data_IF_288354070372
#
_entry.id   IF_288354070372
#
_cell.length_a   1.000
_cell.length_b   1.000
_cell.length_c   1.000
_cell.angle_alpha   90.00
_cell.angle_beta   90.00
_cell.angle_gamma   90.00
#
_symmetry.space_group_name_H-M   'P 1'
#
loop_
_entity.id
_entity.type
_entity.pdbx_description
1 polymer ?
#
# COMPACT_ATOMS: atom_id res chain seq x y z
N UNK A 1 1.53 6.44 2.41
CA UNK A 1 0.56 7.07 2.29
C UNK A 1 -0.38 5.55 1.92
N UNK A 2 -1.50 5.65 2.91
CA UNK A 2 -2.49 4.40 2.38
C UNK A 2 -4.25 5.10 2.36
N UNK A 3 -4.73 4.84 1.22
CA UNK A 3 -6.35 5.19 1.39
C UNK A 3 -7.15 4.25 0.27
N UNK A 4 -8.17 4.16 0.84
CA UNK A 4 -8.97 3.57 0.54
C UNK A 4 -9.40 3.71 -0.57
N UNK A 5 -10.67 3.15 -2.11
CA UNK A 5 -10.76 3.68 -2.73
C UNK A 5 -11.85 2.39 -3.40
N UNK A 6 -12.18 1.98 -4.48
CA UNK A 6 -12.40 1.35 -5.77
C UNK A 6 -11.76 1.04 -7.12
N UNK A 7 -11.44 -0.32 -6.99
CA UNK A 7 -10.38 -0.42 -8.62
C UNK A 7 -11.30 -1.35 -9.15
N UNK A 8 -11.56 -0.67 -10.69
CA UNK A 8 -12.54 -1.41 -11.31
C UNK A 8 -11.74 -1.78 -13.08
N UNK A 9 -12.32 -2.56 -13.16
CA UNK A 9 -12.33 -3.46 -14.52
C UNK A 9 -13.02 -4.06 -15.31
N UNK A 10 -13.87 -3.23 -16.50
CA UNK A 10 -15.33 -3.52 -17.12
C UNK A 10 -16.08 -3.40 -16.06
N UNK A 11 -16.81 -4.46 -15.93
CA UNK A 11 -17.95 -4.49 -15.05
C UNK A 11 -17.71 -4.82 -13.73
N UNK A 12 -16.44 -5.19 -13.23
CA UNK A 12 -15.60 -5.81 -11.89
C UNK A 12 -15.40 -4.68 -11.45
N UNK A 13 -15.71 -4.70 -9.79
CA UNK A 13 -14.96 -4.06 -9.20
C UNK A 13 -14.82 -4.49 -7.69
N UNK A 14 -13.74 -3.63 -6.93
CA UNK A 14 -13.53 -4.35 -5.57
C UNK A 14 -12.80 -2.89 -4.94
N UNK A 15 -12.77 -3.09 -3.67
CA UNK A 15 -12.51 -2.08 -2.96
C UNK A 15 -11.75 -2.51 -2.14
N UNK A 16 -10.66 -1.21 -2.32
CA UNK A 16 -8.75 -1.86 -1.53
C UNK A 16 -8.64 -0.95 -1.07
N UNK A 17 -7.43 -1.34 -0.18
CA UNK A 17 -6.45 -0.08 0.32
C UNK A 17 -5.27 0.51 0.02
N UNK A 18 -5.36 1.24 -1.28
CA UNK A 18 -4.35 2.07 -1.97
C UNK A 18 -2.95 2.04 -1.13
N UNK A 19 -1.79 1.49 -0.94
CA UNK A 19 -0.60 2.04 -0.34
C UNK A 19 0.23 2.74 -1.86
N UNK A 20 0.60 4.10 -1.20
CA UNK A 20 1.15 4.54 -1.67
C UNK A 20 2.79 4.18 -1.36
N UNK A 21 3.57 4.17 -2.63
CA UNK A 21 5.45 3.83 -2.20
C UNK A 21 5.80 4.70 -3.06
N UNK A 22 7.03 5.19 -2.59
CA UNK A 22 8.04 6.10 -3.47
C UNK A 22 9.32 5.57 -3.52
N UNK A 23 10.32 6.11 -4.16
CA UNK A 23 11.66 5.28 -4.53
C UNK A 23 11.89 4.74 -3.56
N UNK A 24 11.94 5.30 -2.15
CA UNK A 24 12.91 4.32 -1.20
C UNK A 24 11.93 3.45 -0.51
N UNK A 25 11.04 2.68 -1.17
CA UNK A 25 10.49 1.22 -0.73
C UNK A 25 11.50 0.16 -1.55
N UNK A 26 11.54 -0.73 -0.18
CA UNK A 26 12.25 -1.42 -0.15
C UNK A 26 12.23 -2.79 -1.14
N UNK A 27 12.29 -2.58 -2.10
CA UNK A 27 12.12 -3.50 -3.80
C UNK A 27 12.86 -4.83 -3.08
N UNK A 28 14.26 -4.91 -2.40
CA UNK A 28 15.22 -5.76 -1.92
C UNK A 28 14.33 -6.85 -0.93
N UNK A 29 13.55 -6.53 -0.14
CA UNK A 29 12.72 -7.22 0.49
C UNK A 29 11.37 -7.79 -0.18
N UNK A 30 10.52 -6.76 -0.73
CA UNK A 30 8.93 -7.01 -1.21
C UNK A 30 9.25 -7.76 -3.02
N UNK A 31 10.54 -7.57 -3.40
CA UNK A 31 10.35 -7.69 -5.07
C UNK A 31 10.26 -9.29 -5.19
N UNK A 32 10.72 -10.02 -4.37
CA UNK A 32 10.52 -11.88 -4.08
C UNK A 32 9.37 -12.05 -4.32
N UNK A 33 7.82 -11.48 -3.81
CA UNK A 33 6.76 -11.43 -3.69
C UNK A 33 6.43 -11.21 -5.13
N UNK A 34 7.25 -10.65 -5.59
CA UNK A 34 6.62 -10.16 -7.90
C UNK A 34 6.62 -11.30 -8.11
N UNK A 35 5.02 -11.86 -8.67
CA UNK A 35 5.04 -13.35 -9.77
C UNK A 35 5.09 -12.89 -10.91
N UNK A 36 4.48 -12.04 -11.51
CA UNK A 36 4.92 -11.58 -12.70
C UNK A 36 4.95 -10.33 -12.59
N UNK A 37 5.14 -9.69 -14.38
CA UNK A 37 5.64 -7.93 -14.13
C UNK A 37 6.73 -7.47 -13.89
N UNK A 38 6.60 -6.05 -13.57
CA UNK A 38 7.59 -5.46 -12.85
C UNK A 38 7.15 -4.79 -11.67
N UNK A 39 8.23 -4.58 -10.79
CA UNK A 39 8.32 -3.18 -10.01
C UNK A 39 7.75 -1.83 -10.22
N UNK A 40 7.07 -0.68 -9.73
CA UNK A 40 6.84 0.55 -10.27
C UNK A 40 8.30 1.17 -10.24
N UNK A 41 8.55 1.51 -11.54
CA UNK A 41 9.81 2.85 -12.11
C UNK A 41 9.18 4.17 -11.11
N UNK A 42 9.72 4.54 -10.86
CA UNK A 42 9.83 5.57 -10.50
C UNK A 42 10.30 7.01 -11.42
N UNK A 43 10.00 7.85 -11.81
CA UNK A 43 10.60 8.84 -12.62
C UNK A 43 10.32 10.69 -11.84
N UNK A 44 11.63 11.22 -12.12
CA UNK A 44 11.72 12.07 -11.17
C UNK A 44 10.96 13.54 -11.46
N UNK A 45 9.63 13.57 -12.77
CA UNK A 45 9.29 14.79 -12.70
C UNK A 45 8.06 14.79 -12.89
N UNK A 46 7.54 12.91 -12.77
CA UNK A 46 5.86 13.09 -12.86
C UNK A 46 5.81 11.37 -11.92
N UNK A 47 4.51 11.67 -11.30
CA UNK A 47 4.27 10.37 -10.76
C UNK A 47 3.57 9.35 -11.90
N UNK A 48 3.63 7.80 -11.49
CA UNK A 48 3.56 6.72 -12.41
C UNK A 48 2.12 6.57 -12.33
N UNK A 49 1.58 6.05 -13.59
CA UNK A 49 0.25 5.56 -13.77
C UNK A 49 0.19 3.61 -13.87
N UNK A 50 1.20 3.56 -12.92
CA UNK A 50 0.94 2.09 -12.94
C UNK A 50 0.68 1.83 -11.29
N UNK A 51 0.04 0.44 -11.53
CA UNK A 51 0.00 -0.42 -9.96
C UNK A 51 0.01 -1.74 -10.45
N UNK A 52 0.78 -2.15 -8.83
CA UNK A 52 0.81 -3.93 -8.91
C UNK A 52 -0.33 -3.84 -7.64
N UNK A 53 -1.07 -5.27 -7.99
CA UNK A 53 -2.23 -5.70 -7.17
C UNK A 53 -1.67 -6.82 -6.79
N UNK A 54 -2.24 -7.26 -5.83
CA UNK A 54 -2.04 -8.79 -5.50
C UNK A 54 -2.97 -9.54 -6.16
N UNK A 55 -2.47 -11.28 -6.24
CA UNK A 55 -2.74 -12.47 -7.35
C UNK A 55 -4.29 -12.60 -7.05
N UNK A 56 -4.61 -12.33 -6.06
CA UNK A 56 -6.29 -12.54 -5.32
C UNK A 56 -6.80 -11.25 -5.82
N UNK A 57 -6.52 -10.39 -5.97
CA UNK A 57 -7.14 -8.67 -6.62
C UNK A 57 -7.21 -9.48 -8.39
N UNK A 58 -5.82 -9.53 -8.83
CA UNK A 58 -6.09 -9.88 -10.17
C UNK A 58 -7.15 -10.60 -10.53
N UNK A 59 -7.14 -12.39 -9.58
CA UNK A 59 -8.61 -13.13 -9.90
C UNK A 59 -9.30 -12.60 -10.00
N UNK A 60 -10.02 -11.60 -9.08
CA UNK A 60 -10.94 -11.12 -8.58
C UNK A 60 -11.99 -9.97 -9.85
N UNK A 61 -11.08 -9.78 -10.55
CA UNK A 61 -10.65 -8.71 -10.83
C UNK A 61 -10.92 -8.55 -12.96
N UNK A 62 -10.28 -10.31 -12.77
CA UNK A 62 -9.53 -10.65 -14.34
C UNK A 62 -8.66 -10.12 -14.50
N UNK A 63 -7.66 -9.45 -14.11
CA UNK A 63 -6.32 -8.94 -14.52
C UNK A 63 -5.18 -9.14 -15.15
N UNK A 64 -4.40 -9.31 -16.14
CA UNK A 64 -3.34 -9.07 -16.46
C UNK A 64 -2.71 -8.20 -16.95
N UNK A 65 -0.99 -7.96 -16.55
CA UNK A 65 -0.12 -7.54 -16.80
C UNK A 65 -1.01 -6.55 -18.17
N UNK A 66 -0.74 -5.51 -18.01
CA UNK A 66 -0.78 -4.72 -19.28
C UNK A 66 -2.28 -4.10 -18.86
N UNK A 67 -3.33 -4.53 -18.58
CA UNK A 67 -4.74 -4.21 -18.54
C UNK A 67 -4.47 -2.78 -17.73
N UNK A 68 -5.83 -2.11 -18.10
CA UNK A 68 -6.27 -0.90 -17.85
C UNK A 68 -7.27 -1.00 -16.91
N UNK A 69 -7.04 0.04 -16.11
CA UNK A 69 -7.95 0.11 -14.54
C UNK A 69 -8.53 1.59 -14.45
N UNK A 70 -9.64 1.34 -13.62
CA UNK A 70 -9.86 2.96 -13.00
C UNK A 70 -9.80 2.69 -11.09
N UNK A 71 -9.19 3.47 -10.74
CA UNK A 71 -9.24 3.94 -9.43
C UNK A 71 -10.30 5.03 -9.23
N UNK A 72 -11.39 4.56 -8.32
CA UNK A 72 -12.34 5.58 -8.48
C UNK A 72 -11.86 5.69 -6.57
N UNK A 73 -12.43 7.47 -6.51
CA UNK A 73 -11.98 7.95 -5.05
C UNK A 73 -13.21 8.83 -4.91
N UNK A 74 -13.39 9.03 -3.73
CA UNK A 74 -15.01 9.90 -3.57
C UNK A 74 -14.16 11.02 -2.24
N UNK A 75 -14.29 12.25 -2.98
CA UNK A 75 -13.50 13.18 -1.98
C UNK A 75 -14.33 14.11 -1.97
N UNK A 76 -14.74 14.74 -0.64
CA UNK A 76 -16.43 16.18 -0.65
C UNK A 76 -17.27 15.76 -1.61
N UNK A 77 -18.09 15.00 -1.67
CA UNK A 77 -19.04 14.61 -2.43
C UNK A 77 -18.52 14.61 -3.85
N UNK A 78 -17.09 14.37 -4.36
CA UNK A 78 -16.65 14.32 -6.03
C UNK A 78 -16.28 13.54 -6.09
N UNK A 79 -16.68 12.85 -7.18
CA UNK A 79 -16.19 11.27 -7.49
C UNK A 79 -14.66 11.35 -8.89
N UNK A 80 -12.97 11.16 -8.27
CA UNK A 80 -12.41 11.10 -8.82
C UNK A 80 -12.01 9.91 -9.78
N UNK A 81 -11.55 9.99 -10.77
CA UNK A 81 -11.05 8.47 -11.60
C UNK A 81 -9.81 8.81 -12.34
N UNK A 82 -9.24 7.63 -11.61
CA UNK A 82 -7.29 7.68 -12.22
C UNK A 82 -7.51 6.41 -12.81
N UNK A 83 -7.01 6.95 -14.19
CA UNK A 83 -6.71 5.66 -15.20
C UNK A 83 -5.62 5.14 -14.39
N UNK A 84 -5.28 3.61 -14.60
CA UNK A 84 -4.02 3.28 -14.20
C UNK A 84 -3.73 2.12 -15.18
N UNK A 85 -2.50 1.61 -15.15
CA UNK A 85 -2.16 0.33 -15.98
C UNK A 85 -1.51 -0.82 -15.41
N UNK A 86 -2.15 -1.83 -14.94
CA UNK A 86 -1.41 -2.79 -14.08
C UNK A 86 0.42 -3.47 -14.77
N UNK A 87 1.19 -3.13 -13.73
CA UNK A 87 2.75 -3.33 -14.55
C UNK A 87 2.89 -4.68 -13.56
N UNK A 88 2.39 -5.23 -11.97
CA UNK A 88 2.85 -6.43 -11.61
C UNK A 88 1.94 -7.14 -10.65
N UNK A 89 1.95 -8.28 -10.36
CA UNK A 89 1.15 -9.19 -9.45
C UNK A 89 2.02 -9.56 -8.63
N UNK A 90 1.36 -9.28 -7.50
CA UNK A 90 1.94 -9.94 -6.14
C UNK A 90 1.39 -11.40 -5.54
N UNK A 91 2.35 -12.02 -4.77
CA UNK A 91 1.68 -12.58 -3.34
C UNK A 91 2.64 -13.10 -2.44
N UNK A 92 2.18 -12.27 -1.36
CA UNK A 92 2.71 -12.36 -0.06
C UNK A 92 2.68 -13.65 0.52
N UNK A 93 1.33 -14.05 0.10
CA UNK A 93 1.46 -15.56 1.59
C UNK A 93 0.55 -15.23 2.52
N UNK A 94 0.02 -14.17 2.72
CA UNK A 94 -0.84 -12.92 4.18
C UNK A 94 -1.69 -12.63 3.40
N UNK A 95 -2.63 -13.98 3.23
CA UNK A 95 -4.06 -13.64 3.00
C UNK A 95 -4.54 -12.30 3.37
N UNK A 96 -4.97 -12.17 4.19
CA UNK A 96 -5.39 -10.54 5.19
C UNK A 96 -4.61 -9.34 4.30
N UNK A 97 -3.38 -9.57 3.93
CA UNK A 97 -2.77 -8.65 2.91
C UNK A 97 -2.96 -8.40 1.51
N UNK A 98 -3.05 -9.43 1.20
CA UNK A 98 -3.09 -10.16 -0.12
C UNK A 98 -4.75 -9.24 -0.64
N UNK A 99 -5.67 -9.50 -0.32
CA UNK A 99 -6.97 -9.20 -0.26
C UNK A 99 -7.27 -7.13 -0.16
N UNK A 100 -6.68 -7.14 0.60
CA UNK A 100 -6.92 -5.51 0.72
C UNK A 100 -5.69 -4.65 -0.15
N UNK A 101 -4.62 -5.01 -0.42
CA UNK A 101 -3.76 -3.67 -0.77
C UNK A 101 -3.70 -3.77 -2.25
N UNK A 102 -2.86 -2.61 -2.81
CA UNK A 102 -2.90 -2.03 -3.97
C UNK A 102 -1.39 -1.32 -3.86
N UNK A 103 -0.61 -1.52 -4.75
CA UNK A 103 0.68 -0.59 -4.59
C UNK A 103 0.56 -0.22 -5.74
N UNK A 104 0.62 1.82 -5.36
CA UNK A 104 0.78 2.78 -6.29
C UNK A 104 1.85 3.88 -5.91
N UNK A 105 1.61 4.94 -6.94
CA UNK A 105 2.85 6.03 -6.95
C UNK A 105 2.53 6.82 -5.85
N UNK A 106 3.04 6.85 -4.39
CA UNK A 106 2.36 8.05 -3.58
C UNK A 106 2.11 9.35 -3.77
N UNK A 107 2.57 9.79 -4.89
CA UNK A 107 2.50 11.05 -5.22
C UNK A 107 1.50 11.34 -6.09
N UNK A 108 1.07 9.99 -6.67
CA UNK A 108 -0.63 9.96 -7.08
C UNK A 108 -1.59 10.23 -6.25
N UNK A 109 -0.80 9.30 -4.80
CA UNK A 109 -2.55 9.77 -4.02
C UNK A 109 -2.76 11.05 -3.02
N UNK A 110 -1.03 11.67 -3.09
CA UNK A 110 -1.11 13.12 -2.77
C UNK A 110 -1.98 13.93 -3.25
N UNK A 111 -1.51 13.75 -4.81
CA UNK A 111 -2.26 14.58 -5.80
C UNK A 111 -4.12 14.27 -5.54
N UNK A 112 -4.64 13.02 -5.73
CA UNK A 112 -6.09 12.94 -5.28
C UNK A 112 -6.71 13.79 -3.93
N UNK A 113 -5.53 13.44 -2.93
CA UNK A 113 -6.10 13.43 -1.67
C UNK A 113 -5.80 15.48 -1.52
N UNK A 114 -5.20 16.26 -2.75
CA UNK A 114 -4.54 17.54 -2.81
C UNK A 114 -3.77 18.03 -1.51
N UNK A 115 -2.71 16.56 -1.24
CA UNK A 115 -1.94 16.93 -0.15
C UNK A 115 -0.57 17.96 -0.60
N UNK A 116 0.28 18.23 -0.20
CA UNK A 116 1.34 18.36 -0.53
C UNK A 116 2.54 17.25 -0.50
N UNK A 117 3.93 17.19 -0.92
CA UNK A 117 4.72 16.23 -1.32
C UNK A 117 4.95 15.82 0.31
N UNK A 118 5.35 16.36 0.88
CA UNK A 118 5.48 16.33 2.86
C UNK A 118 4.31 15.85 3.68
N UNK A 119 3.10 15.68 2.99
CA UNK A 119 2.48 15.04 3.39
C UNK A 119 1.49 13.53 3.51
N UNK A 120 2.05 12.36 4.70
CA UNK A 120 1.79 11.11 4.05
C UNK A 120 0.81 10.73 5.58
N UNK A 121 0.16 9.75 5.55
CA UNK A 121 -0.68 9.07 6.70
C UNK A 121 0.37 8.14 7.33
N UNK A 122 1.64 7.98 7.33
CA UNK A 122 2.32 7.58 8.38
C UNK A 122 3.97 6.95 8.16
N UNK A 123 4.60 6.75 8.58
CA UNK A 123 5.79 6.51 7.97
C UNK A 123 5.99 4.81 8.77
N UNK A 124 6.95 4.25 8.19
CA UNK A 124 6.97 2.99 8.65
C UNK A 124 8.48 2.48 9.06
N UNK A 125 8.56 2.16 10.22
CA UNK A 125 10.17 1.72 10.53
C UNK A 125 10.32 0.49 10.29
N UNK A 126 11.60 0.01 9.84
CA UNK A 126 11.95 -1.20 10.40
C UNK A 126 13.32 -1.37 10.69
N UNK A 127 13.25 -2.55 11.94
CA UNK A 127 13.49 -2.54 12.67
C UNK A 127 14.17 -4.01 12.08
N UNK A 128 15.65 -4.17 13.09
CA UNK A 128 16.46 -5.16 12.73
C UNK A 128 16.11 -6.62 13.80
N UNK A 129 15.12 -6.23 15.04
CA UNK A 129 15.29 -7.28 16.01
C UNK A 129 13.47 -7.24 16.21
N UNK A 130 12.55 -7.95 16.14
CA UNK A 130 11.24 -7.81 16.28
C UNK A 130 10.68 -8.22 17.47
N UNK A 131 11.93 -8.63 18.68
CA UNK A 131 11.78 -8.98 19.74
C UNK A 131 12.02 -7.67 20.46
N UNK A 132 12.12 -6.39 20.28
CA UNK A 132 12.47 -5.26 20.64
C UNK A 132 11.80 -3.76 20.34
N UNK A 133 10.40 -4.60 19.22
CA UNK A 133 8.99 -3.90 18.21
C UNK A 133 8.51 -3.08 19.41
N UNK A 134 7.97 -3.86 20.42
CA UNK A 134 7.27 -3.49 21.42
C UNK A 134 8.06 -2.35 22.39
N UNK A 135 9.09 -2.38 22.60
CA UNK A 135 10.41 -1.32 23.58
C UNK A 135 10.19 0.02 22.54
N UNK A 136 10.53 -0.46 21.18
CA UNK A 136 11.07 1.02 20.39
C UNK A 136 9.81 1.54 20.32
N UNK A 137 8.39 0.91 19.90
CA UNK A 137 6.90 2.02 19.81
C UNK A 137 7.20 2.34 21.30
N UNK A 138 7.23 2.07 22.37
CA UNK A 138 6.51 2.53 23.45
C UNK A 138 8.01 4.07 23.78
N UNK A 139 9.01 3.52 23.50
CA UNK A 139 9.97 5.15 23.57
C UNK A 139 9.72 6.04 22.33
N UNK A 140 9.03 5.63 21.23
CA UNK A 140 8.88 6.51 20.33
C UNK A 140 7.89 7.55 20.12
N UNK A 141 6.37 6.62 21.05
CA UNK A 141 5.49 7.40 21.39
C UNK A 141 5.42 8.07 22.74
N UNK A 142 6.27 7.40 24.01
CA UNK A 142 6.96 8.70 24.88
C UNK A 142 7.78 9.80 24.85
N UNK A 143 8.92 9.15 23.87
CA UNK A 143 9.53 10.49 23.89
C UNK A 143 9.90 11.21 22.78
N UNK A 144 9.44 10.89 21.73
CA UNK A 144 9.91 11.34 20.18
C UNK A 144 8.47 11.23 19.62
N UNK A 145 7.90 11.42 19.81
CA UNK A 145 6.68 11.50 18.77
C UNK A 145 5.67 12.84 19.99
N UNK A 146 5.09 13.68 18.62
CA UNK A 146 3.67 14.38 19.27
C UNK A 146 3.08 14.02 19.63
N UNK A 147 2.35 14.32 20.51
CA UNK A 147 1.27 13.85 21.44
C UNK A 147 -0.13 13.94 20.60
N UNK A 148 0.24 14.06 19.11
CA UNK A 148 -1.18 13.82 17.98
C UNK A 148 -0.67 12.77 16.74
N UNK A 149 0.22 12.02 17.64
CA UNK A 149 0.88 11.08 16.61
C UNK A 149 0.87 9.74 17.45
N UNK A 150 0.66 8.68 17.20
CA UNK A 150 1.15 7.49 17.99
C UNK A 150 1.88 6.13 17.27
N UNK A 151 2.52 5.53 17.76
CA UNK A 151 2.99 3.86 17.16
C UNK A 151 2.65 2.60 17.82
N UNK A 152 2.40 2.08 16.31
CA UNK A 152 2.20 0.58 16.92
C UNK A 152 2.91 0.49 16.36
N UNK A 153 2.92 -1.51 16.61
CA UNK A 153 3.70 -2.75 16.33
C UNK A 153 3.09 -3.14 14.78
N UNK A 154 3.91 -3.99 14.28
CA UNK A 154 2.98 -5.39 13.21
C UNK A 154 2.14 -5.99 13.99
N UNK A 155 2.58 -5.92 15.30
CA UNK A 155 1.94 -7.49 16.08
C UNK A 155 0.53 -6.41 16.60
N UNK A 156 0.55 -5.24 16.96
CA UNK A 156 -0.60 -5.01 17.04
C UNK A 156 -1.40 -4.87 16.02
N UNK A 157 -1.02 -4.35 14.69
CA UNK A 157 -1.50 -4.07 13.53
C UNK A 157 -2.52 -5.64 12.49
N UNK A 158 -1.48 -6.52 12.99
CA UNK A 158 -2.07 -7.58 12.71
C UNK A 158 -1.85 -8.71 13.57
N UNK A 159 -2.47 -8.97 14.93
CA UNK A 159 -2.57 -10.06 15.69
C UNK A 159 -2.63 -11.36 15.57
N UNK A 160 -3.78 -11.58 14.12
CA UNK A 160 -3.91 -12.84 14.13
C UNK A 160 -3.13 -13.47 13.70
N UNK A 161 -2.14 -12.77 13.05
CA UNK A 161 -0.87 -13.87 11.92
C UNK A 161 0.04 -13.55 13.13
N UNK A 162 0.47 -12.89 14.36
CA UNK A 162 1.64 -13.17 15.14
C UNK A 162 1.09 -13.95 15.96
N UNK A 163 -0.35 -14.49 16.45
CA UNK A 163 -0.94 -15.46 17.04
C UNK A 163 -0.70 -16.97 16.46
N UNK A 164 -1.20 -16.92 15.58
CA UNK A 164 -0.56 -18.24 14.82
C UNK A 164 1.03 -18.58 14.74
N UNK A 165 1.56 -18.01 14.21
CA UNK A 165 3.36 -17.76 14.29
C UNK A 165 3.48 -18.37 15.98
N UNK A 166 2.75 -18.27 16.81
CA UNK A 166 3.13 -18.48 18.42
C UNK A 166 2.92 -19.42 18.50
N UNK A 167 1.95 -20.66 18.15
CA UNK A 167 1.44 -21.77 17.97
C UNK A 167 2.40 -23.18 17.42
#
# INVERSE_FOLDING_TARGET
>A
VINPGILSHGDYADGLFFKGISSDFKWDKFGSYIKSGEPLKFADSTNTRNIIVSEQTAARLFLKIGDAVILHYIKDENHIKRKLKVSGIYKTGLEEYDKKFALVDQRMLQELMSWNPNQVTGVELFIKQISKASAISNYLYEEVLPSTLYSETIRDKFPNIFEWLSL
#
